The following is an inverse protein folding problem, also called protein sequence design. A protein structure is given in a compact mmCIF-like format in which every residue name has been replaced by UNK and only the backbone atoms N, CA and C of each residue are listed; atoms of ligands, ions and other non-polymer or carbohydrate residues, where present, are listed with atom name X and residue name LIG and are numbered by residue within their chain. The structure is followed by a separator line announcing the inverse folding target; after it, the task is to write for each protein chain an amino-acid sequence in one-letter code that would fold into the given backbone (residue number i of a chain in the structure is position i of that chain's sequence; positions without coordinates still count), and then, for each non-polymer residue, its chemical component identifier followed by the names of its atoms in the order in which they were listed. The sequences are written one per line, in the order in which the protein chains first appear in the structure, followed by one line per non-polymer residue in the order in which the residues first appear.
data_IF_313016712930
#
_entry.id   IF_313016712930
#
_cell.length_a   1.000
_cell.length_b   1.000
_cell.length_c   1.000
_cell.angle_alpha   90.00
_cell.angle_beta   90.00
_cell.angle_gamma   90.00
#
_symmetry.space_group_name_H-M   'P 1'
#
loop_
_entity.id
_entity.type
_entity.pdbx_description
1 polymer ?
#
# COMPACT_ATOMS: atom_id res chain seq x y z
N UNK A 1 -72.99 -3.80 -10.29
CA UNK A 1 -72.93 -3.00 -8.99
C UNK A 1 -72.38 -3.83 -8.04
N UNK A 2 -71.00 -3.81 -8.01
CA UNK A 2 -70.51 -4.08 -6.57
C UNK A 2 -70.63 -3.59 -5.63
N UNK A 3 -71.20 -4.63 -4.58
CA UNK A 3 -71.45 -4.65 -3.09
C UNK A 3 -70.34 -3.72 -2.03
N UNK A 4 -70.32 -2.99 -2.35
CA UNK A 4 -69.70 -1.82 -1.30
C UNK A 4 -69.49 -2.18 -0.23
N UNK A 5 -71.06 -2.59 0.23
CA UNK A 5 -71.20 -2.93 1.65
C UNK A 5 -70.62 -4.39 2.12
N UNK A 6 -70.25 -5.34 1.66
CA UNK A 6 -69.60 -6.77 1.63
C UNK A 6 -68.18 -6.14 1.96
N UNK A 7 -67.25 -5.40 0.93
CA UNK A 7 -65.98 -4.89 0.61
C UNK A 7 -65.62 -4.58 1.92
N UNK A 8 -66.47 -3.59 3.06
CA UNK A 8 -66.29 -3.09 4.24
C UNK A 8 -66.88 -3.86 5.17
N UNK A 9 -66.93 -4.84 5.30
CA UNK A 9 -66.94 -6.41 6.38
C UNK A 9 -65.77 -6.80 6.31
N UNK A 10 -65.68 -7.15 4.79
CA UNK A 10 -64.07 -7.82 5.26
C UNK A 10 -62.86 -6.98 5.56
N UNK A 11 -63.39 -5.74 5.21
CA UNK A 11 -62.11 -5.01 5.71
C UNK A 11 -62.26 -4.70 7.28
N UNK A 12 -63.14 -4.57 8.02
CA UNK A 12 -63.42 -4.13 9.49
C UNK A 12 -63.23 -5.74 9.93
N UNK A 13 -63.42 -7.07 9.25
CA UNK A 13 -63.34 -8.41 9.89
C UNK A 13 -61.67 -8.59 10.20
N UNK A 14 -60.55 -7.97 8.58
CA UNK A 14 -59.44 -8.25 8.84
C UNK A 14 -58.67 -7.21 9.76
N UNK A 15 -59.19 -6.31 9.89
CA UNK A 15 -58.86 -5.18 11.05
C UNK A 15 -59.20 -5.29 12.23
N UNK A 16 -59.96 -6.32 12.90
CA UNK A 16 -60.76 -6.67 13.89
C UNK A 16 -61.79 -5.39 14.57
N UNK A 17 -62.12 -5.08 13.72
CA UNK A 17 -63.24 -3.56 13.81
C UNK A 17 -64.58 -4.50 13.77
N UNK A 18 -65.16 -5.81 13.74
CA UNK A 18 -65.86 -6.07 13.28
C UNK A 18 -66.85 -6.59 15.08
N UNK A 19 -68.13 -5.85 15.66
CA UNK A 19 -68.81 -6.37 17.05
C UNK A 19 -68.59 -7.91 16.79
N UNK A 20 -68.51 -8.86 18.11
CA UNK A 20 -68.54 -9.64 18.26
C UNK A 20 -69.54 -10.78 17.66
N UNK A 21 -70.90 -10.13 18.17
CA UNK A 21 -71.84 -10.70 17.40
C UNK A 21 -71.95 -10.91 16.07
N UNK A 22 -71.68 -9.67 15.26
CA UNK A 22 -71.29 -9.96 13.77
C UNK A 22 -70.66 -10.65 12.78
N UNK A 23 -69.42 -10.63 13.50
CA UNK A 23 -68.59 -11.58 13.75
C UNK A 23 -68.84 -13.13 13.83
N UNK A 24 -69.81 -13.41 14.31
CA UNK A 24 -70.19 -14.84 14.34
C UNK A 24 -71.14 -15.30 13.90
N UNK A 25 -71.77 -14.27 12.79
CA UNK A 25 -72.56 -14.24 11.49
C UNK A 25 -71.63 -14.26 10.48
N UNK A 26 -70.49 -13.63 10.84
CA UNK A 26 -69.80 -13.73 9.28
C UNK A 26 -69.19 -14.94 9.25
N UNK A 27 -68.57 -15.54 10.65
CA UNK A 27 -67.78 -16.73 10.77
C UNK A 27 -68.38 -17.80 9.82
N UNK A 28 -69.77 -18.02 10.39
CA UNK A 28 -71.10 -18.88 9.63
C UNK A 28 -71.17 -18.84 8.60
N UNK A 29 -71.25 -17.60 7.79
CA UNK A 29 -71.26 -17.23 6.57
C UNK A 29 -69.93 -17.99 5.57
N UNK A 30 -68.42 -17.24 6.24
CA UNK A 30 -67.74 -17.77 5.76
C UNK A 30 -67.05 -19.44 5.85
N UNK A 31 -67.94 -20.03 6.60
CA UNK A 31 -67.56 -21.44 6.29
C UNK A 31 -68.87 -22.11 5.17
N UNK A 32 -69.75 -21.30 4.80
CA UNK A 32 -70.74 -22.01 3.76
C UNK A 32 -69.87 -21.49 2.64
N UNK A 33 -69.53 -20.78 2.55
CA UNK A 33 -68.86 -19.64 1.05
C UNK A 33 -67.88 -19.75 1.22
N UNK A 34 -67.77 -20.32 0.06
CA UNK A 34 -66.32 -20.67 -0.67
C UNK A 34 -65.84 -19.25 -1.80
N UNK A 35 -66.23 -18.70 -2.13
CA UNK A 35 -66.15 -17.56 -2.76
C UNK A 35 -65.64 -16.76 -1.97
N UNK A 36 -66.60 -16.12 -0.77
CA UNK A 36 -66.36 -15.27 0.26
C UNK A 36 -64.90 -15.23 1.28
N UNK A 37 -64.72 -17.25 1.65
CA UNK A 37 -63.33 -17.53 2.02
C UNK A 37 -61.89 -16.97 1.41
N UNK A 38 -62.47 -17.11 -0.11
CA UNK A 38 -61.30 -16.42 -1.04
C UNK A 38 -60.85 -15.16 -1.19
N UNK A 39 -62.25 -14.86 -1.10
CA UNK A 39 -62.29 -13.11 -1.02
C UNK A 39 -61.35 -12.27 0.32
N UNK A 40 -61.60 -13.06 1.54
CA UNK A 40 -60.90 -12.31 2.20
C UNK A 40 -59.50 -12.74 2.64
N UNK A 41 -59.47 -14.09 2.23
CA UNK A 41 -58.03 -14.58 2.09
C UNK A 41 -57.09 -13.85 1.34
N UNK A 42 -57.82 -12.93 -0.21
CA UNK A 42 -57.14 -12.55 -0.85
C UNK A 42 -56.47 -10.91 -0.49
N UNK A 43 -57.77 -10.67 0.41
CA UNK A 43 -57.24 -9.13 1.03
C UNK A 43 -56.53 -9.29 1.95
N UNK A 44 -56.79 -10.53 3.15
CA UNK A 44 -55.71 -10.50 4.40
C UNK A 44 -54.20 -10.50 3.45
N UNK A 45 -54.03 -10.90 2.24
CA UNK A 45 -52.37 -11.07 1.81
C UNK A 45 -52.17 -9.83 1.66
N UNK A 46 -52.73 -9.27 0.79
CA UNK A 46 -53.31 -7.59 0.58
C UNK A 46 -52.17 -6.95 1.50
N UNK A 47 -52.93 -6.89 2.77
CA UNK A 47 -53.13 -6.19 3.86
C UNK A 47 -51.76 -6.37 4.36
N UNK A 48 -51.09 -7.59 4.73
CA UNK A 48 -50.15 -8.02 5.38
C UNK A 48 -48.79 -7.56 4.10
N UNK A 49 -49.26 -7.93 2.83
CA UNK A 49 -48.10 -7.24 2.16
C UNK A 49 -47.64 -5.74 2.07
N UNK A 50 -48.88 -4.87 2.43
CA UNK A 50 -48.61 -3.29 2.36
C UNK A 50 -47.89 -3.27 3.38
N UNK A 51 -48.37 -4.10 4.71
CA UNK A 51 -47.68 -3.61 5.84
C UNK A 51 -46.16 -3.78 5.96
N UNK A 52 -45.92 -5.25 5.33
CA UNK A 52 -44.48 -5.53 5.10
C UNK A 52 -43.73 -4.44 3.82
N UNK A 53 -44.50 -3.92 2.89
CA UNK A 53 -43.75 -2.95 2.02
C UNK A 53 -43.46 -1.66 3.21
N UNK A 54 -44.03 -0.86 4.01
CA UNK A 54 -44.50 0.26 4.94
C UNK A 54 -42.78 0.12 5.34
N UNK A 55 -42.62 -1.72 6.39
CA UNK A 55 -41.72 -1.99 7.06
C UNK A 55 -40.34 -1.67 6.56
N UNK A 56 -40.68 -2.06 5.37
CA UNK A 56 -39.17 -2.17 4.63
C UNK A 56 -38.56 -0.52 4.29
N UNK A 57 -39.48 0.14 3.75
CA UNK A 57 -39.40 1.83 3.94
C UNK A 57 -39.04 2.15 4.85
N UNK A 58 -39.78 2.06 6.26
CA UNK A 58 -39.10 2.42 6.91
C UNK A 58 -37.82 2.16 7.74
N UNK A 59 -37.44 0.95 7.58
CA UNK A 59 -36.30 0.37 7.53
C UNK A 59 -34.94 1.17 6.41
N UNK A 60 -35.69 1.46 5.39
CA UNK A 60 -34.60 1.80 4.60
C UNK A 60 -34.04 3.84 5.10
N UNK A 61 -35.34 3.98 5.24
CA UNK A 61 -35.11 5.20 5.97
C UNK A 61 -34.44 5.41 6.86
N UNK A 62 -34.12 4.77 7.90
CA UNK A 62 -33.30 4.61 8.65
C UNK A 62 -31.90 4.18 8.48
N UNK A 63 -31.91 3.48 7.38
CA UNK A 63 -30.54 2.98 7.37
C UNK A 63 -29.96 3.73 6.18
N UNK A 64 -30.62 4.34 5.45
CA UNK A 64 -30.26 5.33 4.18
C UNK A 64 -29.15 6.36 4.94
N UNK A 65 -29.79 7.10 6.15
CA UNK A 65 -28.85 8.06 6.66
C UNK A 65 -27.95 7.43 7.40
N UNK A 66 -27.84 6.51 7.89
CA UNK A 66 -26.47 6.25 9.04
C UNK A 66 -25.57 5.59 8.08
N UNK A 67 -25.66 5.12 6.92
CA UNK A 67 -24.83 4.17 6.19
C UNK A 67 -24.13 5.61 5.57
N UNK A 68 -24.43 6.87 4.63
CA UNK A 68 -24.33 7.97 4.23
C UNK A 68 -22.80 8.76 5.37
N UNK A 69 -23.30 8.87 6.42
CA UNK A 69 -22.75 9.58 7.47
C UNK A 69 -21.29 8.47 7.53
N UNK A 70 -21.31 7.01 7.88
CA UNK A 70 -20.28 6.36 8.27
C UNK A 70 -19.22 6.40 7.07
N UNK A 71 -19.84 5.87 5.95
CA UNK A 71 -18.72 6.25 4.65
C UNK A 71 -18.05 7.53 4.23
N UNK A 72 -18.79 8.86 4.69
CA UNK A 72 -18.06 10.26 4.17
C UNK A 72 -17.06 10.27 5.49
N UNK A 73 -17.10 9.58 6.52
CA UNK A 73 -16.28 9.24 7.53
C UNK A 73 -14.86 8.63 7.56
N UNK A 74 -15.14 7.66 6.72
CA UNK A 74 -14.11 6.50 6.17
C UNK A 74 -13.19 6.79 5.23
N UNK A 75 -13.73 7.74 4.15
CA UNK A 75 -13.29 8.34 3.03
C UNK A 75 -12.39 9.24 3.72
N UNK A 76 -13.36 10.38 4.44
CA UNK A 76 -12.02 11.44 4.58
C UNK A 76 -10.60 10.71 5.66
N UNK A 77 -10.90 9.81 6.46
CA UNK A 77 -9.14 9.06 7.00
C UNK A 77 -8.38 8.65 6.08
N UNK A 78 -9.27 8.16 4.66
CA UNK A 78 -8.49 7.28 4.02
C UNK A 78 -7.40 8.83 3.40
N UNK A 79 -7.81 9.92 2.85
CA UNK A 79 -7.18 10.97 1.88
C UNK A 79 -6.03 11.09 2.93
N UNK A 80 -6.05 11.48 3.99
CA UNK A 80 -5.10 11.92 5.13
C UNK A 80 -3.92 11.10 5.13
N UNK A 81 -4.42 9.59 5.36
CA UNK A 81 -3.23 8.41 5.60
C UNK A 81 -2.43 8.25 4.81
N UNK A 82 -3.12 8.54 3.30
CA UNK A 82 -2.22 8.92 2.20
C UNK A 82 -1.18 10.07 1.79
N UNK A 83 -1.95 11.16 2.47
CA UNK A 83 -1.07 12.22 2.33
C UNK A 83 0.65 12.33 3.43
N UNK A 84 0.03 11.59 4.33
CA UNK A 84 0.61 11.32 5.45
C UNK A 84 1.83 10.62 4.93
N UNK A 85 1.62 9.01 3.94
CA UNK A 85 2.05 7.80 3.87
C UNK A 85 3.46 8.91 2.71
N UNK A 86 2.98 9.53 1.60
CA UNK A 86 3.77 10.10 0.68
C UNK A 86 4.49 11.26 1.34
N UNK A 87 4.03 12.07 2.02
CA UNK A 87 5.31 13.02 3.02
C UNK A 87 6.68 12.22 3.79
N UNK A 88 6.08 10.88 4.56
CA UNK A 88 6.47 10.14 5.30
C UNK A 88 7.51 9.50 4.07
N UNK A 89 7.52 9.42 2.81
CA UNK A 89 8.18 8.77 1.68
C UNK A 89 8.84 9.25 0.86
N UNK A 90 8.67 10.58 1.25
CA UNK A 90 9.98 11.32 0.36
C UNK A 90 10.38 11.71 1.49
N UNK A 91 9.63 12.11 2.65
CA UNK A 91 10.85 12.85 3.68
C UNK A 91 11.79 11.75 4.32
N UNK A 92 11.54 10.48 3.99
CA UNK A 92 13.11 9.08 4.20
C UNK A 92 13.04 9.16 2.93
N UNK A 93 13.14 10.05 1.60
CA UNK A 93 14.19 9.57 0.61
C UNK A 93 15.13 10.10 0.78
N UNK A 94 16.74 9.44 -0.22
CA UNK A 94 18.05 10.17 0.28
C UNK A 94 18.30 11.12 -1.08
N UNK A 95 18.78 12.35 -0.94
CA UNK A 95 19.21 13.54 -1.14
C UNK A 95 19.44 12.91 -2.85
N UNK A 96 20.68 12.36 -2.74
CA UNK A 96 21.51 11.99 -3.98
C UNK A 96 21.50 10.14 -3.92
N UNK A 97 21.76 10.00 -5.45
CA UNK A 97 21.36 8.58 -5.67
C UNK A 97 23.25 8.35 -5.69
N UNK A 98 23.80 7.18 -5.30
CA UNK A 98 24.74 6.77 -4.87
C UNK A 98 25.79 6.67 -6.32
N UNK A 99 25.26 6.46 -7.61
CA UNK A 99 25.68 6.76 -9.27
C UNK A 99 26.10 7.94 -9.05
N UNK A 100 25.14 9.12 -8.73
CA UNK A 100 25.33 10.60 -8.82
C UNK A 100 27.07 11.03 -8.06
N UNK A 101 26.70 10.54 -6.80
CA UNK A 101 28.16 10.54 -6.10
C UNK A 101 29.60 10.06 -6.78
N UNK A 102 29.37 8.79 -7.16
CA UNK A 102 30.14 8.25 -7.72
C UNK A 102 31.24 9.63 -8.65
N UNK A 103 29.69 10.08 -9.76
CA UNK A 103 30.22 10.58 -10.50
C UNK A 103 31.35 12.31 -10.33
N UNK A 104 30.84 12.27 -8.88
CA UNK A 104 31.54 13.63 -8.43
C UNK A 104 33.42 13.18 -7.65
N UNK A 105 32.99 12.30 -6.98
CA UNK A 105 33.84 11.69 -5.98
C UNK A 105 35.70 10.73 -6.75
N UNK A 106 34.51 10.15 -8.17
CA UNK A 106 35.04 9.10 -8.92
C UNK A 106 37.08 9.42 -9.24
N UNK A 107 37.80 9.40 -8.17
CA UNK A 107 39.13 9.82 -8.73
C UNK A 107 39.64 8.09 -9.21
N UNK A 108 40.41 8.41 -10.24
CA UNK A 108 41.10 7.25 -11.24
C UNK A 108 42.90 6.96 -10.01
N UNK A 109 42.45 5.50 -9.07
CA UNK A 109 43.85 5.66 -8.83
C UNK A 109 45.19 5.70 -9.20
N UNK A 110 46.29 5.55 -8.46
CA UNK A 110 47.40 5.74 -8.79
C UNK A 110 47.45 4.30 -8.64
N UNK A 111 48.28 3.70 -9.73
CA UNK A 111 48.67 2.49 -9.13
C UNK A 111 50.55 2.24 -9.56
N UNK A 112 51.17 2.14 -8.78
CA UNK A 112 52.52 2.40 -8.65
C UNK A 112 52.90 0.91 -9.08
N UNK A 113 53.85 0.55 -10.16
CA UNK A 113 54.23 -0.78 -10.41
C UNK A 113 55.28 -1.27 -9.12
N UNK A 114 54.77 -2.78 -8.59
CA UNK A 114 55.75 -3.19 -7.34
C UNK A 114 56.43 -4.25 -7.43
N UNK A 115 57.56 -4.57 -7.50
CA UNK A 115 58.33 -5.66 -8.11
C UNK A 115 57.34 -7.14 -7.83
N UNK A 116 56.24 -7.75 -6.63
CA UNK A 116 55.73 -8.32 -6.60
C UNK A 116 54.43 -8.16 -6.69
N UNK A 117 53.90 -7.55 -7.19
CA UNK A 117 52.21 -7.41 -7.41
C UNK A 117 51.99 -6.88 -8.65
N UNK A 118 52.23 -7.14 -9.62
CA UNK A 118 52.18 -6.53 -10.94
C UNK A 118 51.18 -7.63 -11.23
N UNK A 119 50.97 -8.68 -11.04
CA UNK A 119 49.27 -9.54 -11.27
C UNK A 119 47.93 -8.62 -10.59
N UNK A 120 48.22 -8.07 -9.23
CA UNK A 120 47.50 -7.62 -8.39
C UNK A 120 47.19 -5.91 -9.69
N UNK A 121 47.81 -5.44 -9.52
CA UNK A 121 48.38 -4.40 -10.57
C UNK A 121 47.45 -4.30 -11.22
N UNK A 122 47.52 -5.35 -12.05
CA UNK A 122 46.97 -5.60 -13.75
C UNK A 122 45.73 -6.03 -13.33
N UNK A 123 45.12 -6.99 -12.33
CA UNK A 123 44.12 -6.86 -11.32
C UNK A 123 43.05 -5.27 -11.82
N UNK A 124 43.66 -4.33 -10.88
CA UNK A 124 43.21 -3.37 -10.13
C UNK A 124 42.87 -2.30 -11.63
N UNK A 125 43.56 -2.19 -12.75
CA UNK A 125 43.54 -1.51 -13.69
C UNK A 125 42.29 -2.36 -14.81
N UNK A 126 42.50 -3.75 -14.54
CA UNK A 126 40.86 -3.93 -15.37
C UNK A 126 39.85 -3.75 -14.21
N UNK A 127 39.57 -3.69 -13.48
CA UNK A 127 38.75 -3.02 -12.72
C UNK A 127 38.08 -1.59 -12.70
N UNK A 128 39.09 -0.53 -12.62
CA UNK A 128 38.91 0.22 -13.39
C UNK A 128 38.25 0.91 -14.57
N UNK A 129 39.00 0.13 -15.13
CA UNK A 129 38.42 0.10 -16.93
C UNK A 129 37.08 -0.50 -17.14
N UNK A 130 36.53 -1.33 -16.55
CA UNK A 130 35.23 -1.64 -16.25
C UNK A 130 34.37 -0.93 -15.46
N UNK A 131 34.53 0.20 -14.69
CA UNK A 131 34.34 1.03 -14.29
C UNK A 131 33.81 1.94 -15.04
N UNK A 132 35.19 2.47 -15.92
CA UNK A 132 34.62 3.15 -16.91
C UNK A 132 34.14 2.83 -18.47
N UNK A 133 33.49 1.73 -18.33
CA UNK A 133 32.53 0.78 -18.95
C UNK A 133 31.51 0.51 -18.72
N UNK A 134 31.15 1.30 -17.29
CA UNK A 134 29.98 1.00 -16.45
C UNK A 134 29.49 -0.39 -16.47
N UNK A 135 30.45 -1.23 -16.18
CA UNK A 135 30.25 -3.03 -15.95
C UNK A 135 30.60 -2.78 -14.41
N UNK A 136 30.00 -2.15 -13.32
CA UNK A 136 30.42 -2.58 -12.31
C UNK A 136 30.25 -3.39 -11.47
N UNK A 137 29.72 -4.60 -11.94
CA UNK A 137 29.12 -6.07 -11.70
C UNK A 137 30.89 -6.60 -11.82
N UNK A 138 31.27 -6.57 -12.47
CA UNK A 138 32.39 -7.18 -13.44
C UNK A 138 33.86 -6.76 -12.42
N UNK A 139 33.18 -5.66 -12.31
CA UNK A 139 34.39 -4.73 -11.47
C UNK A 139 34.75 -5.19 -9.51
N UNK A 140 33.43 -5.22 -9.15
CA UNK A 140 33.02 -6.56 -7.74
C UNK A 140 33.06 -7.51 -7.89
N UNK A 141 33.27 -8.13 -9.21
CA UNK A 141 33.43 -9.81 -8.95
C UNK A 141 35.16 -9.56 -9.25
N UNK A 142 35.63 -8.97 -9.60
CA UNK A 142 36.89 -8.90 -9.43
C UNK A 142 37.84 -8.94 -8.34
N UNK A 143 37.70 -7.62 -7.81
CA UNK A 143 37.95 -7.54 -6.30
C UNK A 143 37.62 -7.89 -4.95
N UNK A 144 38.44 -9.36 -5.01
CA UNK A 144 38.08 -10.26 -4.40
C UNK A 144 38.82 -10.19 -2.60
N UNK A 145 38.68 -10.41 -1.40
CA UNK A 145 39.16 -10.54 -0.16
C UNK A 145 40.70 -10.11 -0.38
N UNK A 146 41.17 -11.29 -1.44
CA UNK A 146 42.64 -11.49 -1.84
C UNK A 146 43.35 -10.52 -2.27
N UNK A 147 42.42 -9.19 -2.78
CA UNK A 147 43.18 -8.46 -3.40
C UNK A 147 43.00 -7.18 -2.41
N UNK A 148 42.00 -7.55 -2.13
CA UNK A 148 42.23 -6.44 -0.76
C UNK A 148 43.24 -6.29 0.33
N UNK A 149 43.14 -7.25 0.51
CA UNK A 149 44.22 -7.83 1.69
C UNK A 149 45.79 -7.39 0.74
N UNK A 150 46.15 -7.33 -0.64
CA UNK A 150 46.91 -7.32 -0.86
C UNK A 150 47.66 -6.14 -0.84
N UNK A 151 49.07 -5.74 -1.13
CA UNK A 151 49.72 -4.60 -1.07
C UNK A 151 49.40 -3.16 -1.82
N UNK A 152 48.33 -3.48 -2.50
CA UNK A 152 47.12 -2.33 -2.74
C UNK A 152 46.18 -2.39 -2.15
N UNK A 153 45.98 -2.79 -0.78
CA UNK A 153 44.15 -2.60 -0.29
C UNK A 153 43.72 -1.68 -0.62
N UNK A 154 44.52 -0.41 -0.06
CA UNK A 154 43.53 0.57 -0.17
C UNK A 154 42.90 1.56 -1.46
N UNK A 155 43.89 1.25 -2.72
CA UNK A 155 43.50 1.21 -4.26
C UNK A 155 41.88 0.43 -4.36
N UNK A 156 42.41 -0.99 -4.20
CA UNK A 156 41.27 -1.55 -4.08
C UNK A 156 39.66 -2.01 -3.03
N UNK A 157 39.99 -1.15 -2.50
CA UNK A 157 39.14 -0.72 -1.68
C UNK A 157 38.28 0.62 -2.37
N UNK A 158 39.11 1.30 -2.14
CA UNK A 158 38.64 2.31 -3.20
C UNK A 158 37.25 2.16 -4.51
N UNK A 159 38.11 1.10 -5.52
CA UNK A 159 37.60 0.82 -6.52
C UNK A 159 36.47 -0.05 -5.77
N UNK A 160 36.56 -0.62 -5.14
CA UNK A 160 35.16 -1.04 -4.38
C UNK A 160 33.70 -0.51 -4.24
N UNK A 161 34.12 0.47 -3.05
CA UNK A 161 33.54 1.65 -2.89
C UNK A 161 33.12 2.07 -4.19
N UNK A 162 33.86 2.92 -5.27
CA UNK A 162 33.39 3.01 -6.61
C UNK A 162 32.77 2.07 -7.23
N UNK A 163 32.67 1.30 -6.98
CA UNK A 163 31.66 0.28 -7.78
C UNK A 163 30.60 -0.19 -6.74
N UNK A 164 30.58 0.00 -5.76
CA UNK A 164 29.12 -0.30 -5.15
C UNK A 164 28.21 0.79 -6.04
N UNK A 165 28.97 2.73 -5.71
CA UNK A 165 28.39 3.44 -5.92
C UNK A 165 27.69 3.79 -7.31
N UNK A 166 28.16 2.80 -7.97
CA UNK A 166 27.78 3.20 -9.47
C UNK A 166 26.76 1.91 -10.01
N UNK A 167 26.89 0.50 -8.95
CA UNK A 167 25.97 -0.19 -9.08
C UNK A 167 24.82 -0.23 -8.33
N UNK A 168 24.78 1.00 -7.47
CA UNK A 168 23.47 1.88 -6.81
C UNK A 168 22.98 1.15 -5.51
N UNK A 169 24.21 0.12 -5.00
CA UNK A 169 24.46 -0.41 -3.54
C UNK A 169 24.37 0.57 -2.66
N UNK A 170 23.89 0.97 -1.86
CA UNK A 170 23.83 2.33 -1.01
C UNK A 170 24.42 1.79 0.32
N UNK A 171 23.75 0.35 0.21
CA UNK A 171 23.82 -0.38 2.14
C UNK A 171 25.81 -0.38 2.15
N UNK A 172 25.85 -1.54 0.87
CA UNK A 172 27.60 -1.77 0.73
C UNK A 172 28.20 -0.42 0.50
N UNK A 173 28.09 0.19 0.15
CA UNK A 173 28.96 1.54 -0.41
C UNK A 173 29.12 2.44 1.30
N UNK A 174 27.92 2.41 2.14
CA UNK A 174 28.27 2.91 2.85
C UNK A 174 28.59 2.47 4.24
N UNK A 175 29.37 0.98 4.09
CA UNK A 175 29.58 -0.11 5.27
C UNK A 175 31.05 0.33 4.26
N UNK A 176 31.35 0.05 3.23
CA UNK A 176 32.69 0.43 2.60
C UNK A 176 33.31 1.59 3.10
N UNK A 177 32.47 2.62 2.61
CA UNK A 177 32.85 4.12 3.31
C UNK A 177 33.41 4.28 4.15
N UNK A 178 32.55 3.81 5.47
CA UNK A 178 32.56 4.05 6.86
C UNK A 178 34.20 3.04 7.33
N UNK A 179 34.09 2.22 6.49
CA UNK A 179 35.48 1.24 6.63
C UNK A 179 36.67 2.16 6.77
N UNK A 180 36.93 2.64 5.24
CA UNK A 180 37.98 3.94 4.59
C UNK A 180 38.09 4.64 5.17
N UNK A 181 36.70 5.29 5.83
CA UNK A 181 37.07 6.98 6.67
C UNK A 181 37.66 6.43 7.62
N UNK A 182 37.95 5.37 8.28
CA UNK A 182 38.76 4.96 9.49
C UNK A 182 39.91 4.67 9.70
N UNK A 183 40.18 4.00 8.04
CA UNK A 183 41.57 4.47 8.58
C UNK A 183 42.48 5.67 7.72
N UNK A 184 43.54 6.00 8.54
CA UNK A 184 44.13 7.19 7.98
C UNK A 184 44.88 6.81 6.97
N UNK A 185 44.76 6.59 5.95
CA UNK A 185 44.94 6.66 4.46
C UNK A 185 44.19 7.44 3.31
N UNK A 186 45.02 6.84 1.93
CA UNK A 186 44.31 8.41 0.90
C UNK A 186 43.48 8.73 0.84
N UNK A 187 42.41 8.23 0.86
CA UNK A 187 40.66 7.90 0.55
C UNK A 187 40.21 7.99 1.80
N UNK A 188 40.67 8.66 2.99
CA UNK A 188 40.07 8.79 4.22
C UNK A 188 38.85 9.60 3.58
N UNK A 189 39.69 10.75 3.33
CA UNK A 189 38.66 12.08 3.55
C UNK A 189 37.47 12.58 2.69
N UNK A 190 37.66 11.48 1.42
CA UNK A 190 36.81 11.41 0.58
C UNK A 190 35.75 10.40 0.95
N UNK A 191 35.70 9.35 1.12
CA UNK A 191 35.44 8.38 1.98
C UNK A 191 34.68 8.87 3.11
N UNK A 192 34.72 9.80 3.93
CA UNK A 192 34.10 10.30 4.93
C UNK A 192 32.89 11.30 3.93
N UNK A 193 33.44 12.22 3.59
CA UNK A 193 32.99 13.21 2.64
C UNK A 193 31.53 12.36 1.66
N UNK A 194 32.02 10.86 0.89
CA UNK A 194 30.65 9.96 0.49
C UNK A 194 29.80 9.86 1.51
N UNK A 195 30.36 8.99 2.66
CA UNK A 195 29.49 8.75 3.84
C UNK A 195 28.66 9.57 4.20
N UNK A 196 29.02 10.92 4.29
CA UNK A 196 28.46 11.87 4.72
C UNK A 196 26.67 12.39 3.62
N UNK A 197 27.17 11.96 2.20
CA UNK A 197 26.29 12.33 1.29
C UNK A 197 25.30 10.88 1.17
N UNK A 198 25.80 9.94 1.75
CA UNK A 198 24.91 8.77 1.67
C UNK A 198 23.85 8.43 2.78
N UNK A 199 24.48 9.20 4.35
CA UNK A 199 23.64 9.64 5.21
C UNK A 199 22.52 11.23 4.50
N UNK A 200 22.48 11.88 3.83
CA UNK A 200 21.96 12.77 3.48
C UNK A 200 20.73 12.42 3.28
N UNK A 201 19.19 13.15 4.03
CA UNK A 201 17.86 12.34 3.29
C UNK A 201 17.30 13.76 3.11
N UNK A 202 16.41 13.97 2.48
CA UNK A 202 15.43 15.35 2.27
C UNK A 202 14.86 15.42 3.75
N UNK A 203 15.57 16.09 4.54
CA UNK A 203 14.52 16.96 5.68
C UNK A 203 13.92 17.51 5.20
N UNK A 204 12.91 17.58 5.70
CA UNK A 204 11.23 18.35 5.38
C UNK A 204 11.70 19.46 6.63
#
# INVERSE_FOLDING_TARGET
MIDTYRDKQIDRFINNEMPPEERAVFIRELETDGELQQQVKLRGLLAEAEIREAEKEALRTLTGNSRRKRLRRLWSGAAAAIVLGVLFFVGNSHRYAPADIFRTYYVEPVIEPSRGGNETAAILHTASGYLKQERAQDAIALLTPQILDSEYGEEAEWLLLCAYLYDNNREKAKVTAEAISRKDGLYATEAAAILKQLNEKYLF
#
